data_IF_860696110993
#
_entry.id   IF_860696110993
#
_cell.length_a   1.000
_cell.length_b   1.000
_cell.length_c   1.000
_cell.angle_alpha   90.00
_cell.angle_beta   90.00
_cell.angle_gamma   90.00
#
_symmetry.space_group_name_H-M   'P 1'
#
loop_
_entity.id
_entity.type
_entity.pdbx_description
1 polymer ?
#
# COMPACT_ATOMS: atom_id res chain seq x y z
N UNK A 1 -8.63 51.89 19.76
CA UNK A 1 -7.66 51.05 20.10
C UNK A 1 -7.42 51.14 18.30
N UNK A 2 -6.41 50.63 18.60
CA UNK A 2 -5.51 51.02 16.96
C UNK A 2 -5.02 49.44 16.74
N UNK A 3 -5.59 49.63 15.06
CA UNK A 3 -4.96 48.85 13.98
C UNK A 3 -4.85 47.25 14.01
N UNK A 4 -5.94 46.93 13.25
CA UNK A 4 -5.74 45.97 12.37
C UNK A 4 -4.50 45.62 11.42
N UNK A 5 -4.22 44.42 11.58
CA UNK A 5 -3.00 43.95 10.70
C UNK A 5 -2.97 42.43 9.97
N UNK A 6 -3.31 43.38 8.69
CA UNK A 6 -3.62 41.99 7.85
C UNK A 6 -1.92 41.84 6.93
N UNK A 7 -2.02 40.72 7.54
CA UNK A 7 -0.64 39.85 6.88
C UNK A 7 -0.86 39.17 5.81
N UNK A 8 -1.27 39.31 4.42
CA UNK A 8 -0.90 38.10 3.44
C UNK A 8 0.43 37.80 3.20
N UNK A 9 1.03 36.76 3.35
CA UNK A 9 2.31 36.44 2.93
C UNK A 9 1.86 35.43 1.97
N UNK A 10 2.00 35.75 1.03
CA UNK A 10 2.29 35.17 -0.33
C UNK A 10 3.59 34.41 -0.73
N UNK A 11 3.86 33.34 -0.78
CA UNK A 11 5.06 33.19 -1.24
C UNK A 11 4.89 31.60 -1.12
N UNK A 12 3.99 30.76 -2.25
CA UNK A 12 5.01 30.43 -3.72
C UNK A 12 6.07 29.68 -3.34
N UNK A 13 6.34 28.58 -3.02
CA UNK A 13 7.22 27.23 -3.31
C UNK A 13 7.11 26.79 -4.26
N UNK A 14 7.20 27.36 -5.58
CA UNK A 14 7.04 26.09 -6.74
C UNK A 14 8.22 25.94 -6.76
N UNK A 15 8.60 24.18 -6.71
CA UNK A 15 9.37 23.03 -7.56
C UNK A 15 10.87 23.50 -7.30
N UNK A 16 11.15 22.97 -6.70
CA UNK A 16 12.80 21.98 -6.63
C UNK A 16 12.96 21.02 -5.78
N UNK A 17 12.49 19.46 -6.69
CA UNK A 17 13.34 18.78 -7.10
C UNK A 17 13.02 17.48 -7.81
N UNK A 18 13.35 17.95 -9.62
CA UNK A 18 13.73 16.78 -10.39
C UNK A 18 14.99 16.55 -10.45
N UNK A 19 15.09 15.32 -9.09
CA UNK A 19 15.50 14.40 -9.01
C UNK A 19 15.87 13.36 -7.62
N UNK A 20 14.51 12.44 -8.01
CA UNK A 20 14.82 11.07 -7.32
C UNK A 20 13.39 10.67 -7.51
N UNK A 21 13.18 10.40 -8.31
CA UNK A 21 12.09 9.53 -8.85
C UNK A 21 11.91 8.07 -8.34
N UNK A 22 12.94 7.49 -7.80
CA UNK A 22 12.43 6.48 -6.94
C UNK A 22 11.77 6.38 -5.96
N UNK A 23 12.74 7.12 -4.76
CA UNK A 23 12.44 7.39 -3.88
C UNK A 23 11.32 8.27 -2.85
N UNK A 24 10.59 9.18 -4.03
CA UNK A 24 9.32 9.80 -3.59
C UNK A 24 8.20 9.19 -4.06
N UNK A 25 8.57 7.84 -4.42
CA UNK A 25 7.11 6.75 -4.85
C UNK A 25 7.21 5.67 -3.95
N UNK A 26 8.43 5.63 -3.14
CA UNK A 26 7.97 4.86 -1.59
C UNK A 26 7.41 5.76 -1.23
N UNK A 27 7.61 6.36 -0.76
CA UNK A 27 7.04 7.56 0.74
C UNK A 27 5.87 7.61 0.28
N UNK A 28 5.14 7.86 -1.12
CA UNK A 28 3.65 8.00 -0.76
C UNK A 28 3.16 6.98 -1.25
N UNK A 29 3.15 5.33 -0.80
CA UNK A 29 2.38 4.40 -0.59
C UNK A 29 2.39 3.88 0.88
N UNK A 30 3.75 4.32 1.38
CA UNK A 30 4.05 3.79 2.98
C UNK A 30 2.73 3.66 3.62
N UNK A 31 1.83 4.65 4.30
CA UNK A 31 1.04 4.37 5.03
C UNK A 31 0.11 3.45 4.43
N UNK A 32 -0.27 3.76 3.07
CA UNK A 32 -1.18 2.44 3.04
C UNK A 32 -0.70 0.90 2.64
N UNK A 33 0.33 1.07 2.55
CA UNK A 33 0.88 -0.71 2.22
C UNK A 33 1.07 -0.71 4.04
N UNK A 34 0.79 0.23 4.80
CA UNK A 34 1.49 -0.46 6.09
C UNK A 34 -0.24 -0.83 7.04
N UNK A 35 -0.76 -0.29 6.56
CA UNK A 35 -2.45 -0.23 6.64
C UNK A 35 -2.47 -1.68 6.28
N UNK A 36 -2.50 -2.37 4.66
CA UNK A 36 -2.96 -3.37 4.32
C UNK A 36 -1.52 -4.88 5.10
N UNK A 37 -0.72 -4.29 5.45
CA UNK A 37 0.18 -5.28 5.89
C UNK A 37 -0.30 -5.70 7.55
N UNK A 38 -1.27 -4.65 7.98
CA UNK A 38 -1.42 -4.36 9.60
C UNK A 38 -3.03 -5.60 9.28
N UNK A 39 -3.86 -5.09 8.36
CA UNK A 39 -5.05 -5.95 8.48
C UNK A 39 -4.84 -7.43 8.15
N UNK A 40 -3.94 -7.48 6.85
CA UNK A 40 -3.18 -9.01 6.62
C UNK A 40 -2.73 -9.65 8.07
N UNK A 41 -2.06 -9.27 8.80
CA UNK A 41 -1.43 -9.94 10.38
C UNK A 41 -2.67 -10.32 10.71
N UNK A 42 -3.43 -9.70 10.98
CA UNK A 42 -4.60 -9.77 12.04
C UNK A 42 -5.34 -10.49 11.31
N UNK A 43 -5.99 -10.89 9.87
CA UNK A 43 -6.71 -11.98 9.36
C UNK A 43 -5.80 -13.13 9.34
N UNK A 44 -4.51 -13.29 9.08
CA UNK A 44 -3.62 -14.30 9.28
C UNK A 44 -3.56 -14.44 10.54
N UNK A 45 -3.39 -14.29 11.97
CA UNK A 45 -3.59 -14.57 13.37
C UNK A 45 -5.07 -15.08 13.92
N UNK A 46 -6.06 -14.52 13.27
CA UNK A 46 -7.45 -14.79 13.53
C UNK A 46 -7.92 -15.89 12.68
N UNK A 47 -7.55 -16.48 11.54
CA UNK A 47 -7.52 -17.75 10.80
C UNK A 47 -7.08 -19.03 11.56
N UNK A 48 -5.65 -18.12 12.24
CA UNK A 48 -4.64 -19.69 12.62
C UNK A 48 -3.37 -19.65 11.58
N UNK A 49 -3.42 -19.27 10.71
CA UNK A 49 -2.40 -19.11 9.65
C UNK A 49 -0.99 -18.88 10.35
N UNK A 50 -1.24 -18.02 11.17
CA UNK A 50 0.18 -17.68 12.14
C UNK A 50 -0.18 -17.66 13.24
N UNK A 51 0.53 -17.91 13.74
CA UNK A 51 0.80 -18.11 15.70
C UNK A 51 0.99 -16.56 16.33
N UNK A 52 0.15 -16.34 17.55
CA UNK A 52 0.18 -15.27 17.68
C UNK A 52 1.18 -14.08 18.18
N UNK A 53 2.58 -14.89 17.57
CA UNK A 53 3.82 -14.20 17.85
C UNK A 53 4.56 -14.40 16.20
N UNK A 54 3.82 -14.78 15.19
CA UNK A 54 4.20 -14.86 13.96
C UNK A 54 3.93 -13.74 13.52
N UNK A 55 4.30 -12.87 12.50
CA UNK A 55 4.29 -10.98 11.99
C UNK A 55 4.77 -11.22 10.36
N UNK A 56 3.80 -11.10 9.65
CA UNK A 56 4.00 -11.13 8.13
C UNK A 56 5.30 -9.44 7.89
N UNK A 57 6.46 -9.92 7.84
CA UNK A 57 7.01 -8.41 7.77
C UNK A 57 7.19 -7.54 6.34
N UNK A 58 7.42 -6.69 6.38
CA UNK A 58 6.74 -6.01 4.95
C UNK A 58 8.16 -5.78 4.12
N UNK A 59 9.59 -6.11 4.77
CA UNK A 59 10.59 -6.37 4.12
C UNK A 59 10.95 -7.54 3.32
N UNK A 60 9.89 -8.44 3.86
CA UNK A 60 10.10 -10.40 3.22
C UNK A 60 8.83 -10.10 2.69
N UNK A 61 7.94 -9.23 2.36
CA UNK A 61 6.72 -9.37 1.34
C UNK A 61 6.53 -8.90 0.44
N UNK A 62 6.14 -9.33 -1.22
CA UNK A 62 6.11 -8.76 -2.79
C UNK A 62 5.12 -7.88 -2.17
N UNK A 63 5.67 -6.54 -2.98
CA UNK A 63 3.93 -5.67 -2.86
C UNK A 63 3.70 -4.59 -4.18
N UNK A 64 2.60 -5.29 -4.87
CA UNK A 64 2.51 -4.27 -6.14
C UNK A 64 1.28 -3.54 -5.75
N UNK A 65 1.56 -2.18 -6.26
CA UNK A 65 0.58 -1.22 -6.07
C UNK A 65 0.04 -0.70 -7.39
N UNK A 66 -1.36 -0.96 -7.64
CA UNK A 66 -2.12 -0.71 -8.76
C UNK A 66 -3.08 0.47 -9.16
N UNK A 67 -3.36 1.34 -10.20
CA UNK A 67 -3.78 2.12 -10.17
C UNK A 67 -3.67 3.37 -9.28
N UNK A 68 -2.81 4.04 -8.81
CA UNK A 68 -2.24 4.82 -7.86
C UNK A 68 -2.84 4.83 -6.48
N UNK A 69 -2.80 3.62 -6.05
CA UNK A 69 -3.04 2.89 -4.64
C UNK A 69 -4.18 2.61 -5.37
N UNK A 70 -5.22 2.46 -5.68
CA UNK A 70 -6.49 1.99 -5.62
C UNK A 70 -6.20 0.51 -5.16
N UNK A 71 -5.22 -0.18 -5.86
CA UNK A 71 -5.13 -1.78 -5.41
C UNK A 71 -3.81 -1.95 -4.94
N UNK A 72 -3.94 -2.89 -3.66
CA UNK A 72 -2.31 -2.81 -3.35
C UNK A 72 -2.21 -4.48 -3.08
N UNK A 73 -1.53 -5.46 -3.95
CA UNK A 73 -1.43 -6.54 -4.00
C UNK A 73 0.07 -6.89 -3.09
N UNK A 74 -0.54 -7.86 -2.16
CA UNK A 74 0.48 -8.56 -1.18
C UNK A 74 1.06 -10.13 -1.75
N UNK A 75 2.69 -10.80 -1.65
CA UNK A 75 3.22 -11.72 -2.05
C UNK A 75 3.94 -12.06 -0.96
N UNK A 76 3.31 -13.39 -0.42
CA UNK A 76 4.08 -13.91 0.67
C UNK A 76 3.99 -15.50 0.80
N UNK A 77 4.78 -16.12 1.48
CA UNK A 77 5.25 -17.60 2.02
C UNK A 77 4.46 -17.66 3.49
N UNK A 78 3.49 -18.54 3.93
CA UNK A 78 3.16 -18.83 4.95
C UNK A 78 4.55 -19.74 5.74
N UNK A 79 4.01 -19.93 7.02
CA UNK A 79 5.08 -20.75 8.04
C UNK A 79 5.00 -22.17 7.47
N UNK A 80 3.81 -22.25 7.16
CA UNK A 80 3.94 -24.01 5.97
C UNK A 80 4.64 -23.74 5.17
N UNK A 81 4.89 -22.56 4.45
CA UNK A 81 5.84 -22.76 3.21
C UNK A 81 4.76 -22.40 1.66
N UNK A 82 3.88 -22.22 1.94
CA UNK A 82 2.48 -21.96 1.46
C UNK A 82 2.21 -20.15 0.60
N UNK A 83 2.85 -20.50 -0.88
CA UNK A 83 2.17 -19.07 -1.45
C UNK A 83 1.25 -18.55 -1.57
N UNK A 84 0.85 -17.35 -1.01
CA UNK A 84 -0.15 -16.62 -0.94
C UNK A 84 0.42 -15.46 -1.54
N UNK A 85 -0.84 -14.96 -2.17
CA UNK A 85 -1.29 -13.82 -2.84
C UNK A 85 -3.15 -13.37 -2.19
N UNK A 86 -2.98 -12.33 -2.13
CA UNK A 86 -3.40 -11.40 -1.32
C UNK A 86 -3.88 -9.86 -1.91
N UNK A 87 -4.69 -9.58 -2.81
CA UNK A 87 -5.46 -8.54 -3.26
C UNK A 87 -6.37 -7.59 -2.43
N UNK A 88 -5.67 -6.26 -2.09
CA UNK A 88 -6.85 -5.19 -1.54
C UNK A 88 -7.23 -3.88 -1.96
N UNK A 89 -8.63 -3.66 -2.34
CA UNK A 89 -9.08 -2.69 -2.89
C UNK A 89 -9.44 -1.70 -1.81
N UNK A 90 -9.10 -0.24 -2.39
CA UNK A 90 -9.28 0.71 -1.34
C UNK A 90 -10.96 0.95 -1.69
N UNK A 91 -12.04 1.47 -0.44
CA UNK A 91 -13.30 1.95 -0.61
C UNK A 91 -13.02 3.42 -0.50
N UNK A 92 -14.19 3.55 -1.01
CA UNK A 92 -14.22 5.35 -1.55
C UNK A 92 -13.96 5.75 0.00
N UNK A 93 -14.13 5.28 0.76
CA UNK A 93 -14.21 6.17 2.38
C UNK A 93 -12.25 6.08 2.59
N UNK A 94 -11.73 5.25 1.56
CA UNK A 94 -10.05 5.56 1.81
C UNK A 94 -9.78 4.37 2.67
N UNK A 95 -10.30 3.75 2.68
CA UNK A 95 -10.15 2.46 4.10
C UNK A 95 -9.86 0.68 2.75
N UNK A 96 -8.60 0.00 2.98
CA UNK A 96 -8.37 -0.89 2.36
C UNK A 96 -9.68 -2.32 2.95
N UNK A 97 -9.93 -3.21 1.76
CA UNK A 97 -10.64 -4.40 2.44
C UNK A 97 -9.91 -5.23 1.44
N UNK A 98 -9.69 -6.66 2.42
CA UNK A 98 -9.39 -8.00 1.44
C UNK A 98 -10.32 -8.04 0.26
N UNK A 99 -9.76 -8.08 -0.93
CA UNK A 99 -10.64 -8.40 -2.13
C UNK A 99 -11.01 -9.50 -2.28
N UNK A 100 -12.45 -10.14 -1.69
CA UNK A 100 -12.70 -11.70 -1.93
C UNK A 100 -13.36 -12.35 -2.97
N UNK A 101 -13.87 -11.33 -4.21
CA UNK A 101 -14.64 -11.59 -5.12
C UNK A 101 -13.48 -12.12 -6.76
N UNK A 102 -14.09 -13.16 -7.03
CA UNK A 102 -13.87 -14.22 -8.06
C UNK A 102 -13.74 -13.82 -9.33
N UNK A 103 -13.53 -12.29 -10.01
CA UNK A 103 -13.76 -11.97 -11.25
C UNK A 103 -12.40 -11.17 -11.73
N UNK A 104 -11.42 -12.14 -11.23
CA UNK A 104 -10.01 -11.15 -11.59
C UNK A 104 -10.26 -10.77 -13.25
N UNK A 105 -10.80 -11.48 -13.90
CA UNK A 105 -11.02 -10.88 -15.63
C UNK A 105 -11.53 -9.39 -15.41
N UNK A 106 -12.28 -8.97 -14.26
CA UNK A 106 -13.41 -7.39 -14.40
C UNK A 106 -11.86 -6.79 -13.78
N UNK A 107 -11.05 -6.99 -13.33
CA UNK A 107 -9.79 -6.00 -13.00
C UNK A 107 -8.42 -6.22 -13.54
N UNK A 108 -8.50 -7.02 -14.54
CA UNK A 108 -7.56 -7.49 -14.80
C UNK A 108 -6.53 -6.36 -15.84
N UNK A 109 -7.55 -5.55 -16.34
CA UNK A 109 -7.30 -3.80 -17.22
C UNK A 109 -6.64 -3.55 -16.15
N UNK A 110 -7.14 -3.18 -15.62
CA UNK A 110 -6.42 -2.49 -14.12
C UNK A 110 -5.39 -2.99 -13.03
N UNK A 111 -5.01 -4.07 -13.39
CA UNK A 111 -3.63 -4.99 -12.94
C UNK A 111 -2.14 -5.37 -13.18
N UNK A 112 -2.72 -4.69 -14.84
CA UNK A 112 -1.82 -5.43 -15.81
C UNK A 112 -0.52 -4.13 -15.58
N UNK A 113 -0.55 -2.97 -15.23
CA UNK A 113 0.48 -1.85 -14.85
C UNK A 113 0.57 -1.24 -13.38
N UNK A 114 1.68 -1.98 -12.46
CA UNK A 114 2.14 -1.23 -10.90
C UNK A 114 2.74 -0.03 -11.50
N UNK A 115 1.38 0.83 -10.43
CA UNK A 115 2.09 1.89 -10.23
C UNK A 115 3.12 1.96 -9.47
N UNK A 116 3.27 0.94 -8.74
CA UNK A 116 4.33 0.68 -7.71
C UNK A 116 4.93 -0.70 -7.35
N UNK A 117 6.34 -0.66 -7.21
CA UNK A 117 6.98 -2.70 -6.75
C UNK A 117 7.65 -2.34 -5.43
N UNK A 118 8.17 -3.15 -4.80
CA UNK A 118 8.57 -3.55 -3.94
C UNK A 118 8.69 -5.05 -3.55
N UNK A 119 10.02 -5.21 -3.37
CA UNK A 119 10.18 -6.84 -2.80
C UNK A 119 9.91 -8.26 -3.48
N UNK A 120 9.64 -7.71 -5.09
CA UNK A 120 9.14 -8.62 -6.03
C UNK A 120 10.16 -10.36 -6.22
N UNK A 121 11.07 -10.42 -6.19
CA UNK A 121 12.25 -11.09 -6.17
C UNK A 121 12.39 -11.40 -4.63
N UNK A 122 11.68 -11.59 -3.34
CA UNK A 122 11.70 -12.32 -2.51
C UNK A 122 10.87 -13.33 -1.54
N UNK A 123 10.59 -14.37 -2.99
CA UNK A 123 10.18 -15.12 -2.32
C UNK A 123 10.62 -16.47 -1.78
#
# INVERSE_FOLDING_TARGET
MKKTILLVLVMGLALTSACSNKKSNKEKYDEAINQVIIWENKNLQANGTYRSNDILERKDTGIMVYKKGKFIELLYKTPSNKEIESLYERSKDGIYKKYSNMNLKTIDKDLKESSYTENIGNK
#
